data_IF_696223830613
#
_entry.id   IF_696223830613
#
_cell.length_a   1.000
_cell.length_b   1.000
_cell.length_c   1.000
_cell.angle_alpha   90.00
_cell.angle_beta   90.00
_cell.angle_gamma   90.00
#
_symmetry.space_group_name_H-M   'P 1'
#
loop_
_entity.id
_entity.type
_entity.pdbx_description
1 polymer ?
#
# COMPACT_ATOMS: atom_id res chain seq x y z
N UNK A 1 29.24 8.30 3.08
CA UNK A 1 28.08 7.44 1.81
C UNK A 1 28.31 6.40 2.87
N UNK A 2 29.07 5.81 2.78
CA UNK A 2 29.29 4.00 3.01
C UNK A 2 28.84 3.94 4.06
N UNK A 3 28.95 4.41 5.60
CA UNK A 3 28.20 4.50 6.68
C UNK A 3 26.64 4.56 6.37
N UNK A 4 26.01 5.12 6.12
CA UNK A 4 25.15 5.44 6.14
C UNK A 4 23.86 4.69 5.10
N UNK A 5 24.43 3.88 4.36
CA UNK A 5 23.82 2.60 3.84
C UNK A 5 23.74 1.34 4.43
N UNK A 6 25.06 1.41 4.90
CA UNK A 6 25.20 0.46 5.55
C UNK A 6 23.85 -0.16 7.12
N UNK A 7 23.87 0.82 7.36
CA UNK A 7 22.55 0.78 8.55
C UNK A 7 21.27 0.59 7.75
N UNK A 8 21.48 1.36 6.93
CA UNK A 8 19.71 0.63 6.23
C UNK A 8 19.65 -0.38 5.49
N UNK A 9 20.39 -0.99 5.65
CA UNK A 9 20.44 -2.46 4.71
C UNK A 9 19.82 -2.96 5.32
N UNK A 10 19.13 -3.81 6.41
CA UNK A 10 18.63 -4.84 7.20
C UNK A 10 17.29 -4.36 7.01
N UNK A 11 16.77 -3.11 6.96
CA UNK A 11 15.45 -2.54 6.21
C UNK A 11 15.23 -2.49 4.61
N UNK A 12 16.11 -2.39 3.85
CA UNK A 12 16.30 -2.34 2.16
C UNK A 12 15.91 -3.92 2.36
N UNK A 13 16.68 -4.55 2.81
CA UNK A 13 16.99 -6.48 2.70
C UNK A 13 15.03 -6.57 2.42
N UNK A 14 14.64 -5.87 4.06
CA UNK A 14 13.29 -6.44 4.40
C UNK A 14 12.49 -6.34 3.00
N UNK A 15 12.72 -4.78 2.72
CA UNK A 15 11.57 -4.39 1.88
C UNK A 15 12.05 -5.02 0.22
N UNK A 16 13.14 -5.48 -0.09
CA UNK A 16 13.31 -6.13 -1.06
C UNK A 16 13.21 -7.89 -1.29
N UNK A 17 13.13 -8.27 0.15
CA UNK A 17 12.72 -9.94 0.19
C UNK A 17 10.44 -9.23 -0.06
N UNK A 18 10.18 -8.69 0.25
CA UNK A 18 8.42 -8.26 0.44
C UNK A 18 8.52 -8.14 -1.04
N UNK A 19 9.56 -7.09 -1.80
CA UNK A 19 8.91 -6.71 -3.17
C UNK A 19 9.42 -8.48 -3.79
N UNK A 20 10.12 -9.31 -3.99
CA UNK A 20 9.88 -10.14 -4.31
C UNK A 20 9.44 -11.23 -4.05
N UNK A 21 8.71 -11.40 -2.85
CA UNK A 21 7.52 -11.62 -2.55
C UNK A 21 5.98 -11.87 -3.26
N UNK A 22 6.08 -10.68 -3.29
CA UNK A 22 4.71 -9.36 -4.05
C UNK A 22 4.94 -10.21 -5.78
N UNK A 23 6.31 -9.39 -5.72
CA UNK A 23 6.31 -10.13 -7.29
C UNK A 23 6.20 -11.21 -8.14
N UNK A 24 6.04 -12.43 -7.47
CA UNK A 24 6.13 -14.06 -6.96
C UNK A 24 4.18 -14.38 -7.18
N UNK A 25 3.94 -13.85 -5.89
CA UNK A 25 2.28 -13.56 -5.64
C UNK A 25 1.74 -13.19 -6.79
N UNK A 26 1.91 -12.20 -7.95
CA UNK A 26 1.24 -11.55 -8.58
C UNK A 26 1.47 -12.58 -9.78
N UNK A 27 2.91 -13.22 -10.34
CA UNK A 27 3.17 -14.40 -11.19
C UNK A 27 2.21 -15.10 -11.26
N UNK A 28 1.56 -15.84 -10.03
CA UNK A 28 1.45 -17.14 -9.70
C UNK A 28 -0.65 -17.01 -9.20
N UNK A 29 -0.50 -16.01 -8.35
CA UNK A 29 -1.86 -15.78 -7.76
C UNK A 29 -2.81 -15.23 -9.05
N UNK A 30 -3.97 -16.08 -9.06
CA UNK A 30 -5.11 -15.67 -10.52
C UNK A 30 -6.04 -14.42 -9.90
N UNK A 31 -5.66 -13.58 -10.59
CA UNK A 31 -6.74 -12.27 -10.75
C UNK A 31 -7.91 -12.59 -11.78
N UNK A 32 -9.58 -12.79 -11.12
CA UNK A 32 -10.50 -12.87 -11.80
C UNK A 32 -10.77 -11.55 -13.05
N UNK A 33 -11.55 -11.95 -14.14
CA UNK A 33 -11.45 -11.02 -14.61
C UNK A 33 -12.73 -10.20 -13.33
N UNK A 34 -12.87 -8.60 -13.66
CA UNK A 34 -13.73 -7.35 -12.83
C UNK A 34 -14.97 -7.74 -13.20
N UNK A 35 -15.48 -8.82 -14.56
CA UNK A 35 -17.08 -9.11 -14.83
C UNK A 35 -17.58 -10.17 -13.75
N UNK A 36 -16.37 -10.92 -13.53
CA UNK A 36 -16.63 -12.29 -12.76
C UNK A 36 -17.31 -12.08 -11.66
N UNK A 37 -18.25 -13.14 -11.17
CA UNK A 37 -18.66 -13.01 -10.14
C UNK A 37 -18.17 -13.59 -8.85
N UNK A 38 -18.08 -12.68 -7.74
CA UNK A 38 -17.42 -12.98 -6.38
C UNK A 38 -18.67 -13.55 -5.66
N UNK A 39 -17.83 -14.90 -4.69
CA UNK A 39 -18.08 -15.38 -3.46
C UNK A 39 -17.44 -13.97 -2.26
N UNK A 40 -18.64 -13.73 -1.86
CA UNK A 40 -18.96 -13.31 -0.13
C UNK A 40 -17.97 -13.23 0.42
N UNK A 41 -17.31 -14.60 0.64
CA UNK A 41 -16.11 -14.54 1.85
C UNK A 41 -15.41 -14.21 1.05
N UNK A 42 -14.53 -14.48 -0.30
CA UNK A 42 -13.76 -13.72 -1.10
C UNK A 42 -13.74 -12.04 -1.18
N UNK A 43 -14.66 -11.71 -1.14
CA UNK A 43 -15.05 -10.39 -1.43
C UNK A 43 -14.89 -9.34 0.11
N UNK A 44 -15.14 -9.98 1.32
CA UNK A 44 -15.36 -9.67 2.28
C UNK A 44 -13.73 -9.59 2.57
N UNK A 45 -12.71 -10.94 2.51
CA UNK A 45 -11.74 -10.87 2.95
C UNK A 45 -10.55 -10.38 2.41
N UNK A 46 -10.47 -9.88 1.07
CA UNK A 46 -10.06 -8.94 -0.15
C UNK A 46 -9.96 -7.71 0.67
N UNK A 47 -11.49 -7.22 0.80
CA UNK A 47 -12.15 -6.19 1.03
C UNK A 47 -11.46 -5.47 2.54
N UNK A 48 -11.11 -6.38 3.47
CA UNK A 48 -11.00 -6.10 4.63
C UNK A 48 -9.10 -6.30 5.02
N UNK A 49 -9.02 -6.76 4.41
CA UNK A 49 -7.17 -7.07 3.86
C UNK A 49 -6.79 -5.52 3.30
N UNK A 50 -7.74 -4.89 2.26
CA UNK A 50 -7.30 -3.60 2.26
C UNK A 50 -7.46 -2.95 3.00
N UNK A 51 -8.08 -2.43 3.59
CA UNK A 51 -8.77 -1.55 4.75
C UNK A 51 -7.93 -1.52 5.96
N UNK A 52 -7.40 -2.42 6.02
CA UNK A 52 -6.11 -2.40 6.74
C UNK A 52 -4.58 -1.86 6.65
N UNK A 53 -4.78 -1.44 5.16
CA UNK A 53 -3.76 -0.39 5.06
C UNK A 53 -4.26 0.92 4.17
N UNK A 54 -5.74 1.05 4.31
CA UNK A 54 -6.23 1.92 3.82
C UNK A 54 -7.21 2.51 4.59
N UNK A 55 -8.71 3.55 4.73
CA UNK A 55 -9.46 3.94 5.00
C UNK A 55 -10.67 2.93 5.32
N UNK A 56 -10.67 2.35 6.51
CA UNK A 56 -10.89 3.25 7.53
C UNK A 56 -9.87 3.05 8.92
N UNK A 57 -9.29 1.46 8.54
CA UNK A 57 -7.57 1.02 9.16
C UNK A 57 -6.70 1.13 9.65
N UNK A 58 -6.26 2.03 8.41
CA UNK A 58 -4.88 2.28 8.41
C UNK A 58 -3.96 2.88 9.82
N UNK A 59 -5.16 3.77 10.87
CA UNK A 59 -4.46 4.68 11.93
C UNK A 59 -4.45 3.09 13.16
N UNK A 60 -5.46 2.45 12.69
CA UNK A 60 -5.16 1.16 13.54
C UNK A 60 -3.98 0.03 13.53
N UNK A 61 -3.52 -0.02 12.41
CA UNK A 61 -2.18 -1.01 11.92
C UNK A 61 -1.32 -0.03 12.29
N UNK A 62 -1.66 1.22 11.92
CA UNK A 62 -0.25 2.58 12.41
C UNK A 62 0.37 2.49 13.99
N UNK A 63 -1.11 2.21 14.77
CA UNK A 63 -0.80 2.29 16.43
C UNK A 63 -0.30 0.95 17.01
N UNK A 64 -0.99 0.03 16.36
CA UNK A 64 -0.53 -1.34 16.02
C UNK A 64 1.02 -1.32 16.26
N UNK A 65 1.79 -1.27 15.20
CA UNK A 65 3.31 -1.32 14.65
C UNK A 65 3.65 -0.28 15.88
N UNK A 66 3.18 0.94 15.96
CA UNK A 66 3.98 1.80 16.98
C UNK A 66 4.17 1.70 18.39
N UNK A 67 3.28 0.27 18.75
CA UNK A 67 3.25 -0.21 19.92
C UNK A 67 4.80 -1.56 20.18
N UNK A 68 4.89 -1.87 19.31
CA UNK A 68 6.15 -2.84 19.09
C UNK A 68 7.30 -1.98 19.79
N UNK A 69 7.58 -1.10 19.67
CA UNK A 69 9.15 -0.76 20.94
C UNK A 69 8.86 -0.27 22.16
N UNK A 70 7.15 -0.15 22.63
CA UNK A 70 6.74 -0.21 23.98
C UNK A 70 6.56 -2.10 24.40
N UNK A 71 6.21 -2.52 23.80
CA UNK A 71 6.37 -4.17 23.73
C UNK A 71 7.44 -4.68 24.41
N UNK A 72 8.20 -4.30 23.35
CA UNK A 72 10.19 -4.78 23.63
C UNK A 72 10.88 -3.87 24.58
N UNK A 73 9.56 -3.41 25.44
CA UNK A 73 10.51 -2.29 26.65
C UNK A 73 11.21 -1.48 26.45
N UNK A 74 11.71 -0.73 25.21
CA UNK A 74 12.65 -0.04 24.82
C UNK A 74 12.75 1.59 25.63
N UNK A 75 13.82 2.09 25.95
CA UNK A 75 13.92 3.13 26.77
C UNK A 75 13.37 3.92 25.88
N UNK A 76 12.80 5.12 26.58
CA UNK A 76 11.53 6.11 26.17
C UNK A 76 12.15 7.24 25.32
N UNK A 77 13.06 7.82 25.28
CA UNK A 77 14.38 8.31 24.32
C UNK A 77 14.04 7.38 23.11
N UNK A 78 14.49 5.67 22.71
CA UNK A 78 14.58 5.48 21.52
C UNK A 78 12.93 5.16 21.22
N UNK A 79 12.02 5.29 21.62
CA UNK A 79 10.23 4.73 21.53
C UNK A 79 10.42 6.04 20.86
N UNK A 80 10.40 7.64 21.23
CA UNK A 80 10.00 8.77 20.70
C UNK A 80 10.80 9.06 19.26
N UNK A 81 12.40 8.39 19.47
CA UNK A 81 13.23 8.99 18.03
C UNK A 81 12.31 8.03 17.23
N UNK A 82 11.96 6.97 17.50
CA UNK A 82 11.06 5.82 16.35
C UNK A 82 9.92 6.53 15.90
N UNK A 83 9.41 6.58 16.47
CA UNK A 83 7.68 7.36 16.29
C UNK A 83 8.13 8.46 15.53
N UNK A 84 9.01 9.29 16.17
CA UNK A 84 9.27 10.74 15.19
C UNK A 84 9.91 10.57 13.88
N UNK A 85 10.83 9.33 13.52
CA UNK A 85 11.09 8.58 12.24
C UNK A 85 9.85 7.75 11.28
N UNK A 86 9.28 7.36 11.64
CA UNK A 86 7.78 6.89 11.11
C UNK A 86 7.33 7.78 10.83
N UNK A 87 6.47 8.57 12.08
CA UNK A 87 5.70 9.96 11.25
C UNK A 87 6.64 10.60 10.11
N UNK A 88 7.12 11.19 10.10
CA UNK A 88 8.58 11.91 8.90
C UNK A 88 7.84 11.09 7.74
N UNK A 89 8.36 9.45 8.21
CA UNK A 89 8.28 9.11 6.76
C UNK A 89 6.84 8.88 6.20
N UNK A 90 6.23 8.76 7.13
CA UNK A 90 4.17 8.84 6.15
C UNK A 90 4.05 9.72 5.91
N UNK A 91 4.36 10.70 6.24
CA UNK A 91 4.12 12.73 6.12
C UNK A 91 4.59 12.54 4.78
N UNK A 92 6.45 12.35 4.29
CA UNK A 92 6.43 12.53 3.10
C UNK A 92 6.22 12.09 1.83
N UNK A 93 5.84 9.81 2.21
CA UNK A 93 5.25 9.43 1.24
C UNK A 93 3.67 9.57 1.04
N UNK A 94 2.63 10.08 1.83
CA UNK A 94 2.08 10.49 1.49
C UNK A 94 1.74 11.89 0.60
N UNK A 95 2.64 12.84 1.26
CA UNK A 95 3.31 14.01 0.09
C UNK A 95 3.14 14.01 -1.03
N UNK A 96 4.16 12.80 -1.26
CA UNK A 96 5.04 12.30 -2.63
C UNK A 96 3.87 11.29 -3.60
N UNK A 97 3.08 10.86 -2.88
CA UNK A 97 2.16 10.20 -3.75
C UNK A 97 0.94 11.23 -4.47
N UNK A 98 0.54 12.39 -3.61
CA UNK A 98 -0.60 12.88 -4.18
C UNK A 98 0.35 13.79 -5.31
N UNK A 99 1.48 14.58 -5.77
CA UNK A 99 2.34 14.86 -6.33
C UNK A 99 2.52 13.86 -7.66
N UNK A 100 3.13 12.19 -7.49
CA UNK A 100 3.17 11.67 -8.31
C UNK A 100 1.66 11.30 -9.37
N UNK A 101 0.02 11.06 -8.19
CA UNK A 101 -0.54 11.48 -9.03
C UNK A 101 -1.05 12.13 -9.82
N UNK A 102 -0.81 13.42 -9.57
CA UNK A 102 -1.15 14.49 -10.48
C UNK A 102 -0.18 14.47 -11.83
N UNK A 103 1.24 13.86 -11.80
CA UNK A 103 1.97 13.57 -13.06
C UNK A 103 2.10 12.96 -13.83
N UNK A 104 1.18 11.54 -13.20
CA UNK A 104 1.39 10.56 -14.14
C UNK A 104 0.16 10.38 -15.28
N UNK A 105 -1.02 10.76 -14.44
CA UNK A 105 -2.19 11.16 -15.09
C UNK A 105 -2.31 9.62 -15.86
N UNK A 106 -1.99 8.58 -15.13
CA UNK A 106 -2.64 7.16 -15.45
C UNK A 106 -3.72 6.26 -15.27
N UNK A 107 -4.89 6.10 -16.30
CA UNK A 107 -5.90 5.61 -15.92
C UNK A 107 -6.18 4.34 -15.15
N UNK A 108 -7.61 4.04 -14.16
CA UNK A 108 -7.43 2.81 -13.56
C UNK A 108 -7.85 1.70 -14.10
N UNK A 109 -7.65 0.26 -14.10
CA UNK A 109 -8.14 -0.48 -14.69
C UNK A 109 -9.63 -0.57 -14.72
N UNK A 110 -10.04 -0.81 -13.29
CA UNK A 110 -11.86 -0.37 -13.66
C UNK A 110 -11.78 0.68 -14.49
N UNK A 111 -11.42 1.49 -15.34
CA UNK A 111 -11.86 2.41 -15.86
C UNK A 111 -12.55 1.66 -17.27
N UNK A 112 -11.29 0.85 -17.60
CA UNK A 112 -11.24 -0.03 -19.09
C UNK A 112 -12.70 -0.79 -18.61
N UNK A 113 -13.19 -1.66 -17.91
CA UNK A 113 -14.12 -2.38 -17.69
C UNK A 113 -15.44 -1.36 -18.02
N UNK A 114 -15.23 -0.25 -17.18
CA UNK A 114 -16.49 1.06 -17.13
C UNK A 114 -16.40 1.30 -18.95
N UNK A 115 -15.41 1.52 -20.20
CA UNK A 115 -15.95 1.81 -21.18
C UNK A 115 -16.45 0.00 -21.75
N UNK A 116 -15.79 -1.09 -21.50
CA UNK A 116 -16.41 -2.38 -21.82
C UNK A 116 -17.70 -2.41 -21.84
N UNK A 117 -18.59 -2.01 -20.58
CA UNK A 117 -19.65 -1.70 -20.29
C UNK A 117 -20.16 -0.81 -21.04
N UNK A 118 -19.72 0.16 -21.46
CA UNK A 118 -20.12 1.15 -22.23
C UNK A 118 -21.17 2.59 -21.36
N UNK A 119 -20.44 2.22 -20.33
CA UNK A 119 -20.39 3.74 -19.17
C UNK A 119 -19.81 4.94 -19.60
N UNK A 120 -18.84 4.76 -20.02
CA UNK A 120 -18.20 6.03 -20.86
C UNK A 120 -17.27 5.27 -22.12
N UNK A 121 -16.90 6.83 -22.73
CA UNK A 121 -16.41 6.76 -24.07
C UNK A 121 -15.03 5.87 -23.79
N UNK A 122 -14.14 6.81 -23.37
CA UNK A 122 -12.89 6.03 -22.90
C UNK A 122 -12.39 5.90 -21.56
N UNK A 123 -11.14 5.69 -20.84
CA UNK A 123 -10.38 5.78 -19.74
C UNK A 123 -10.64 7.25 -19.39
N UNK A 124 -10.00 7.77 -20.32
CA UNK A 124 -9.29 8.96 -20.05
C UNK A 124 -10.51 10.15 -19.43
N UNK A 125 -11.67 10.02 -20.19
CA UNK A 125 -12.83 10.66 -20.34
C UNK A 125 -13.37 10.10 -18.90
N UNK A 126 -12.89 9.42 -18.21
CA UNK A 126 -13.58 8.82 -17.02
C UNK A 126 -13.16 10.25 -15.76
N UNK A 127 -11.91 10.37 -16.32
CA UNK A 127 -11.04 11.74 -15.47
C UNK A 127 -11.32 13.53 -15.92
N UNK A 128 -11.85 13.60 -16.50
CA UNK A 128 -12.52 14.33 -17.22
C UNK A 128 -14.01 15.06 -16.57
N UNK A 129 -14.72 14.07 -16.08
CA UNK A 129 -16.35 14.08 -15.17
C UNK A 129 -15.56 14.70 -14.16
N UNK A 130 -17.12 15.63 -13.18
CA UNK A 130 -16.72 15.90 -12.11
C UNK A 130 -17.21 14.98 -10.93
N UNK A 131 -16.68 14.94 -9.72
CA UNK A 131 -16.97 13.98 -8.74
C UNK A 131 -18.04 13.54 -8.81
N UNK A 132 -19.96 14.11 -8.93
CA UNK A 132 -21.06 13.49 -8.78
C UNK A 132 -21.10 12.62 -9.59
N UNK A 133 -20.54 12.60 -11.33
CA UNK A 133 -20.52 11.91 -12.23
C UNK A 133 -19.98 11.22 -12.32
N UNK A 134 -18.48 10.96 -11.80
CA UNK A 134 -17.88 9.46 -11.39
C UNK A 134 -18.58 8.85 -10.55
N UNK A 135 -18.94 9.46 -9.81
CA UNK A 135 -20.02 8.13 -8.69
C UNK A 135 -20.82 7.76 -9.10
N UNK A 136 -21.80 8.56 -10.11
CA UNK A 136 -22.78 8.12 -10.63
C UNK A 136 -22.63 7.08 -11.82
N UNK A 137 -21.50 7.23 -12.52
CA UNK A 137 -20.67 5.98 -13.54
C UNK A 137 -20.68 4.39 -12.85
N UNK A 138 -19.82 4.93 -11.58
CA UNK A 138 -19.80 3.81 -10.74
C UNK A 138 -21.08 2.62 -10.23
N UNK A 139 -21.35 3.73 -9.83
CA UNK A 139 -23.05 3.61 -9.11
C UNK A 139 -23.61 2.39 -10.19
N UNK A 140 -23.64 2.97 -11.68
CA UNK A 140 -24.53 2.39 -12.97
C UNK A 140 -23.75 0.98 -12.93
N UNK A 141 -22.50 0.78 -12.61
CA UNK A 141 -22.02 -0.66 -13.24
C UNK A 141 -21.79 -1.81 -11.99
N UNK A 142 -22.98 -1.08 -10.62
CA UNK A 142 -23.08 -1.87 -9.76
C UNK A 142 -24.38 -3.02 -10.27
N UNK A 143 -24.63 -2.58 -11.74
CA UNK A 143 -25.82 -3.98 -12.61
C UNK A 143 -24.40 -5.01 -12.78
N UNK A 144 -23.48 -4.59 -12.99
CA UNK A 144 -22.66 -5.34 -13.55
C UNK A 144 -21.49 -6.32 -13.44
N UNK A 145 -21.02 -5.44 -12.36
CA UNK A 145 -19.61 -5.84 -11.12
C UNK A 145 -20.48 -6.01 -9.94
N UNK A 146 -19.58 -7.12 -9.45
CA UNK A 146 -19.72 -7.46 -7.82
C UNK A 146 -19.89 -5.99 -7.09
N UNK A 147 -20.91 -6.09 -5.74
CA UNK A 147 -20.88 -5.03 -5.05
C UNK A 147 -19.26 -5.06 -4.01
N UNK A 148 -18.51 -5.58 -3.78
CA UNK A 148 -17.36 -5.93 -3.30
C UNK A 148 -16.04 -4.63 -3.73
N UNK A 149 -15.90 -5.11 -5.40
CA UNK A 149 -15.57 -4.18 -5.97
C UNK A 149 -15.80 -3.01 -6.47
N UNK A 150 -17.30 -2.39 -6.54
CA UNK A 150 -17.77 -1.23 -6.56
C UNK A 150 -17.10 -0.30 -5.21
N UNK A 151 -17.42 -1.10 -4.49
CA UNK A 151 -17.17 -0.42 -2.72
C UNK A 151 -15.79 0.01 -2.87
N UNK A 152 -15.33 -0.46 -3.40
CA UNK A 152 -13.53 -0.26 -3.78
C UNK A 152 -13.21 0.87 -4.71
N UNK A 153 -14.21 1.31 -5.82
CA UNK A 153 -13.89 1.84 -6.62
C UNK A 153 -14.66 3.10 -6.24
N UNK A 154 -15.65 3.14 -5.20
CA UNK A 154 -15.74 4.57 -4.58
C UNK A 154 -15.10 5.47 -3.49
N UNK A 155 -14.93 6.15 -4.09
CA UNK A 155 -14.17 7.19 -3.30
C UNK A 155 -12.80 7.72 -3.63
N UNK A 156 -12.63 6.21 -4.81
CA UNK A 156 -11.23 6.33 -5.32
C UNK A 156 -10.88 6.39 -6.56
N UNK A 157 -11.52 7.39 -6.98
CA UNK A 157 -11.68 8.18 -8.44
C UNK A 157 -10.48 8.72 -9.10
N UNK A 158 -9.45 8.70 -7.91
CA UNK A 158 -8.00 9.48 -8.78
C UNK A 158 -7.42 8.63 -9.51
N UNK A 159 -5.89 9.22 -10.24
CA UNK A 159 -5.18 8.06 -11.30
C UNK A 159 -4.73 7.06 -10.62
N UNK A 160 -4.47 5.87 -11.09
CA UNK A 160 -4.03 4.52 -10.50
C UNK A 160 -2.30 5.17 -10.19
N UNK A 161 -1.43 5.58 -10.44
CA UNK A 161 -0.21 5.46 -9.85
C UNK A 161 0.02 6.89 -9.10
N UNK A 162 0.77 6.58 -7.85
CA UNK A 162 0.93 4.76 -7.22
C UNK A 162 0.03 4.72 -6.45
N UNK A 163 0.08 3.54 -5.83
CA UNK A 163 -0.68 2.64 -4.87
C UNK A 163 -0.65 3.23 -3.20
N UNK A 164 -1.87 3.86 -2.71
CA UNK A 164 -1.50 4.58 -1.53
C UNK A 164 -1.91 3.40 -0.17
N UNK A 165 -2.27 2.76 -0.72
CA UNK A 165 -2.31 1.20 0.26
C UNK A 165 -1.00 0.73 0.04
N UNK A 166 0.05 0.10 -1.26
CA UNK A 166 1.23 -0.61 -1.08
C UNK A 166 1.81 0.72 -0.82
N UNK A 167 1.99 1.58 -0.78
CA UNK A 167 2.92 2.77 -0.38
C UNK A 167 2.86 2.91 1.00
N UNK A 168 1.98 2.85 1.62
CA UNK A 168 1.71 2.45 3.31
C UNK A 168 2.31 1.06 3.73
N UNK A 169 2.16 -0.24 3.34
CA UNK A 169 2.32 -2.04 3.38
C UNK A 169 3.96 -1.74 3.44
N UNK A 170 5.10 -0.57 2.31
CA UNK A 170 6.13 -0.64 2.20
C UNK A 170 7.11 0.08 2.82
N UNK A 171 6.25 0.69 3.42
CA UNK A 171 6.69 1.85 4.73
C UNK A 171 6.78 1.03 5.71
N UNK A 172 5.77 0.19 5.98
CA UNK A 172 5.62 -0.55 7.22
C UNK A 172 6.45 -1.64 7.08
N UNK A 173 7.04 -2.52 6.15
CA UNK A 173 7.95 -3.07 6.00
C UNK A 173 9.08 -2.89 5.66
N UNK A 174 9.40 -1.46 5.50
CA UNK A 174 10.99 -0.99 5.38
C UNK A 174 11.01 -0.45 6.52
N UNK A 175 10.30 0.34 7.41
CA UNK A 175 10.67 0.73 8.63
C UNK A 175 10.42 -0.18 9.97
N UNK A 176 9.60 -1.32 9.80
CA UNK A 176 9.01 -1.70 11.12
C UNK A 176 9.34 -3.25 10.46
N UNK A 177 9.42 -3.91 9.17
CA UNK A 177 9.79 -5.16 9.26
C UNK A 177 11.54 -5.01 9.55
N UNK A 178 12.15 -3.82 9.27
CA UNK A 178 13.96 -4.05 9.54
C UNK A 178 13.89 -3.91 10.83
N UNK A 179 12.72 -2.99 11.39
CA UNK A 179 13.19 -3.13 12.88
C UNK A 179 13.08 -4.44 13.56
N UNK A 180 12.04 -5.25 13.19
CA UNK A 180 11.83 -6.29 13.64
C UNK A 180 13.05 -7.52 13.20
N UNK A 181 13.74 -7.47 12.38
CA UNK A 181 15.08 -7.98 11.75
C UNK A 181 15.78 -8.06 12.72
N UNK A 182 16.00 -6.52 13.29
CA UNK A 182 16.96 -6.86 13.59
C UNK A 182 17.26 -6.46 15.14
N UNK A 183 15.78 -6.82 15.55
CA UNK A 183 15.35 -7.43 17.42
C UNK A 183 15.41 -8.72 16.87
N UNK A 184 15.51 -9.55 15.74
CA UNK A 184 15.59 -10.77 15.84
C UNK A 184 14.10 -11.39 15.82
N UNK A 185 13.31 -10.78 15.77
CA UNK A 185 11.62 -11.28 15.62
C UNK A 185 11.33 -11.53 13.99
N UNK A 186 11.83 -12.86 13.78
CA UNK A 186 11.87 -13.13 12.17
C UNK A 186 10.41 -13.99 12.21
N UNK A 187 9.28 -14.24 13.09
CA UNK A 187 8.10 -14.53 13.18
C UNK A 187 7.14 -13.13 12.53
N UNK A 188 7.43 -12.44 13.42
CA UNK A 188 6.72 -10.84 13.36
C UNK A 188 6.87 -10.09 11.61
N UNK A 189 8.41 -10.19 11.46
CA UNK A 189 9.02 -9.89 10.01
C UNK A 189 8.23 -10.42 9.00
N UNK A 190 8.01 -11.66 9.37
CA UNK A 190 7.90 -12.55 8.20
C UNK A 190 6.18 -12.73 8.11
N UNK A 191 5.28 -12.52 9.32
CA UNK A 191 3.76 -12.04 9.40
C UNK A 191 3.71 -10.56 8.63
N UNK A 192 4.28 -9.58 8.47
CA UNK A 192 4.19 -8.07 8.24
C UNK A 192 4.26 -8.43 6.63
N UNK A 193 5.72 -9.17 6.49
CA UNK A 193 5.42 -9.48 4.92
C UNK A 193 4.31 -10.21 4.21
N UNK A 194 4.03 -11.33 4.79
CA UNK A 194 2.55 -11.77 4.45
C UNK A 194 1.24 -11.13 4.27
N UNK A 195 1.81 -10.47 5.17
CA UNK A 195 0.31 -8.58 5.56
C UNK A 195 0.19 -7.87 4.30
N UNK A 196 1.51 -7.68 3.95
CA UNK A 196 1.84 -6.64 3.00
C UNK A 196 2.15 -7.06 1.24
N UNK A 197 2.29 -8.24 1.59
CA UNK A 197 2.14 -9.33 -0.06
C UNK A 197 0.30 -9.20 -0.34
N UNK A 198 -0.45 -9.56 0.68
CA UNK A 198 -1.71 -9.52 0.91
C UNK A 198 -2.85 -7.96 0.61
N UNK A 199 -2.18 -7.54 1.21
CA UNK A 199 -2.34 -6.37 0.71
C UNK A 199 -2.08 -5.66 -1.24
N UNK A 200 -0.86 -5.96 -1.47
CA UNK A 200 -0.45 -5.71 -2.79
C UNK A 200 -1.69 -6.47 -3.58
N UNK A 201 -1.69 -7.59 -3.19
CA UNK A 201 -2.48 -8.48 -4.29
C UNK A 201 -4.09 -8.18 -4.44
N UNK A 202 -4.72 -7.68 -3.42
CA UNK A 202 -6.00 -7.54 -2.66
C UNK A 202 -6.18 -5.46 -3.69
N UNK A 203 -5.14 -5.30 -4.02
CA UNK A 203 -5.49 -4.14 -4.89
C UNK A 203 -5.04 -4.08 -6.46
N UNK A 204 -5.08 -5.80 -7.19
CA UNK A 204 -5.03 -6.07 -8.31
C UNK A 204 -6.13 -6.78 -8.35
N UNK A 205 -7.15 -7.60 -7.44
CA UNK A 205 -7.91 -7.95 -7.25
C UNK A 205 -8.81 -7.67 -6.76
N UNK A 206 -9.33 -6.34 -6.51
CA UNK A 206 -10.41 -5.26 -6.76
C UNK A 206 -10.61 -4.60 -7.91
N UNK A 207 -9.16 -4.71 -8.64
CA UNK A 207 -9.48 -4.04 -10.01
C UNK A 207 -8.85 -2.16 -9.84
N UNK A 208 -8.07 -2.21 -8.69
CA UNK A 208 -7.94 -0.59 -8.83
C UNK A 208 -6.08 -0.10 -8.97
N UNK A 209 -5.56 -1.19 -9.08
CA UNK A 209 -4.54 -1.03 -9.48
C UNK A 209 -3.56 -1.91 -10.53
N UNK A 210 -2.55 -1.67 -11.25
CA UNK A 210 -2.01 -2.39 -12.02
C UNK A 210 -0.44 -3.09 -11.47
N UNK A 211 -0.40 -4.31 -11.55
CA UNK A 211 1.07 -4.42 -11.04
C UNK A 211 2.44 -4.12 -10.79
N UNK A 212 2.58 -2.94 -12.24
CA UNK A 212 3.07 -1.74 -11.96
C UNK A 212 3.24 -0.76 -11.08
N UNK A 213 1.93 -0.55 -10.95
CA UNK A 213 1.63 0.70 -9.70
C UNK A 213 2.21 -0.10 -8.54
N UNK A 214 1.92 -1.23 -8.24
CA UNK A 214 2.14 -1.64 -7.31
C UNK A 214 3.58 -1.91 -6.66
N UNK A 215 3.97 -2.20 -7.43
CA UNK A 215 5.87 -2.44 -7.51
C UNK A 215 6.28 -0.99 -7.66
N UNK A 216 5.85 -0.14 -8.54
CA UNK A 216 6.39 1.17 -8.34
C UNK A 216 6.49 2.01 -7.01
N UNK A 217 5.26 1.62 -6.27
CA UNK A 217 4.67 2.17 -4.87
C UNK A 217 6.08 1.48 -3.94
N UNK A 218 6.60 0.22 -4.31
CA UNK A 218 7.44 -0.32 -3.25
C UNK A 218 8.77 0.68 -3.66
N UNK A 219 8.68 0.77 -4.76
CA UNK A 219 10.52 1.90 -5.42
C UNK A 219 10.20 2.99 -4.22
N UNK A 220 8.79 3.60 -5.17
CA UNK A 220 8.41 4.82 -4.49
C UNK A 220 9.17 4.92 -2.82
N UNK A 221 8.50 4.38 -1.76
CA UNK A 221 9.13 4.27 -0.56
C UNK A 221 10.57 3.68 -0.34
N UNK A 222 11.14 2.69 -1.35
CA UNK A 222 12.58 2.69 -1.11
C UNK A 222 13.30 4.37 -1.14
N UNK A 223 13.36 4.94 -2.44
CA UNK A 223 13.74 6.10 -2.40
C UNK A 223 13.31 7.42 -1.41
N UNK A 224 12.11 7.25 -0.85
CA UNK A 224 11.73 7.81 0.47
C UNK A 224 12.23 8.01 1.07
N UNK A 225 12.66 6.39 2.23
CA UNK A 225 13.42 6.61 3.06
C UNK A 225 15.22 6.20 2.93
N UNK A 226 15.76 7.11 1.88
CA UNK A 226 16.81 7.40 1.67
C UNK A 226 17.24 9.00 2.70
N UNK A 227 15.76 9.85 2.58
CA UNK A 227 15.26 11.14 3.39
C UNK A 227 15.49 10.71 4.60
N UNK A 228 15.02 9.56 5.53
CA UNK A 228 14.59 9.37 6.84
C UNK A 228 15.98 9.43 7.91
N UNK A 229 16.58 10.13 8.62
CA UNK A 229 17.54 10.30 9.17
C UNK A 229 17.40 8.94 10.22
N UNK A 230 19.08 8.47 10.00
CA UNK A 230 19.15 7.65 11.53
C UNK A 230 19.90 7.81 12.38
N UNK A 231 18.98 8.00 13.62
CA UNK A 231 19.32 8.17 14.84
C UNK A 231 20.29 6.96 15.22
N UNK A 232 21.26 7.04 15.71
CA UNK A 232 21.80 5.97 16.17
C UNK A 232 20.59 5.45 17.98
N UNK A 233 20.87 3.87 17.90
CA UNK A 233 20.57 3.44 19.33
C UNK A 233 21.73 3.35 19.22
N UNK A 234 22.44 4.28 20.01
CA UNK A 234 23.50 4.02 20.72
C UNK A 234 23.49 3.51 22.38
N UNK A 235 23.67 2.46 22.75
CA UNK A 235 23.43 1.72 24.34
C UNK A 235 24.89 3.06 24.85
N UNK A 236 23.64 3.85 25.37
CA UNK A 236 24.49 4.55 26.37
C UNK A 236 24.24 3.53 27.68
N UNK A 237 25.76 3.77 27.93
CA UNK A 237 25.82 2.31 29.02
C UNK A 237 25.05 2.20 30.43
#
# INVERSE_FOLDING_TARGET
MMFFISRKLVNYLALAFFALALFIAISIFPVPLLSDPINDAAGLSFSLLTDTAGKPFFLITTVLLCLLPVFFRLPKKQIIKLWIQFAILLVLSFGAKTILKHETAIPRPYTYELQRLNLIPTPENFYQLNKSEKENVVKKASAYISQWRIRSWEGETNYSFPSGHTIFAAICILFWGGFLLRTRHYLLAGGLVVWAVGVGISRLWLGMHFPSDVMGSILSAAVLYLFIPEWRVDSEK
#
